data_IF_073604024956
#
_entry.id   IF_073604024956
#
_cell.length_a   1.000
_cell.length_b   1.000
_cell.length_c   1.000
_cell.angle_alpha   90.00
_cell.angle_beta   90.00
_cell.angle_gamma   90.00
#
_symmetry.space_group_name_H-M   'P 1'
#
loop_
_entity.id
_entity.type
_entity.pdbx_description
1 polymer ?
#
# COMPACT_ATOMS: atom_id res chain seq x y z
N UNK A 1 -7.99 -10.28 -0.40
CA UNK A 1 -8.84 -10.14 -1.52
C UNK A 1 -9.86 -11.29 -0.84
N UNK A 2 -11.19 -10.56 -1.12
CA UNK A 2 -12.22 -11.36 -0.64
C UNK A 2 -12.16 -12.67 -1.84
N UNK A 3 -12.48 -14.38 -0.73
CA UNK A 3 -12.36 -15.52 -1.68
C UNK A 3 -13.21 -15.87 -2.40
N UNK A 4 -14.37 -15.15 -2.56
CA UNK A 4 -15.15 -15.22 -3.57
C UNK A 4 -14.56 -14.49 -5.45
N UNK A 5 -13.10 -13.69 -5.25
CA UNK A 5 -12.77 -13.79 -6.49
C UNK A 5 -11.35 -14.53 -7.25
N UNK A 6 -11.51 -15.63 -5.91
CA UNK A 6 -10.15 -16.81 -6.80
C UNK A 6 -10.53 -17.26 -7.51
N UNK A 7 -11.77 -17.48 -8.27
CA UNK A 7 -12.69 -18.06 -9.65
C UNK A 7 -11.52 -17.04 -10.33
N UNK A 8 -12.35 -15.63 -10.51
CA UNK A 8 -12.09 -14.71 -11.81
C UNK A 8 -10.44 -14.59 -11.61
N UNK A 9 -9.48 -14.78 -9.93
CA UNK A 9 -8.18 -14.60 -10.49
C UNK A 9 -7.49 -15.76 -11.44
N UNK A 10 -8.03 -16.44 -11.40
CA UNK A 10 -7.50 -17.95 -12.07
C UNK A 10 -7.76 -17.81 -13.52
N UNK A 11 -9.38 -17.55 -14.01
CA UNK A 11 -9.46 -16.98 -15.27
C UNK A 11 -8.87 -15.94 -15.79
N UNK A 12 -8.90 -14.91 -15.03
CA UNK A 12 -7.96 -13.48 -15.51
C UNK A 12 -7.12 -12.61 -14.59
N UNK A 13 -5.94 -13.54 -14.40
CA UNK A 13 -5.00 -13.56 -13.61
C UNK A 13 -4.54 -11.71 -13.67
N UNK A 14 -4.79 -11.09 -14.79
CA UNK A 14 -4.01 -10.10 -15.62
C UNK A 14 -5.40 -8.84 -14.66
N UNK A 15 -6.44 -9.05 -15.07
CA UNK A 15 -6.76 -7.75 -15.01
C UNK A 15 -7.25 -7.77 -13.11
N UNK A 16 -7.03 -8.75 -12.89
CA UNK A 16 -7.55 -9.01 -11.30
C UNK A 16 -6.24 -8.27 -10.43
N UNK A 17 -5.52 -8.81 -10.73
CA UNK A 17 -3.83 -8.40 -10.20
C UNK A 17 -3.91 -6.80 -9.98
N UNK A 18 -4.09 -6.29 -11.42
CA UNK A 18 -3.67 -4.93 -11.79
C UNK A 18 -4.74 -3.88 -11.39
N UNK A 19 -5.83 -4.97 -10.91
CA UNK A 19 -6.88 -3.95 -10.22
C UNK A 19 -6.62 -3.88 -8.78
N UNK A 20 -6.15 -4.80 -8.02
CA UNK A 20 -5.85 -5.03 -7.09
C UNK A 20 -5.08 -3.98 -6.32
N UNK A 21 -3.65 -4.06 -7.69
CA UNK A 21 -2.76 -2.99 -7.09
C UNK A 21 -3.03 -1.86 -7.35
N UNK A 22 -3.98 -1.30 -8.28
CA UNK A 22 -4.56 0.00 -8.11
C UNK A 22 -5.27 0.21 -6.90
N UNK A 23 -6.23 -0.66 -6.54
CA UNK A 23 -7.16 -0.37 -5.37
C UNK A 23 -5.79 0.02 -3.99
N UNK A 24 -4.96 -1.24 -3.62
CA UNK A 24 -3.80 -0.19 -2.76
C UNK A 24 -3.09 0.81 -2.82
N UNK A 25 -2.54 1.41 -4.38
CA UNK A 25 -1.90 1.82 -4.17
C UNK A 25 -3.10 3.96 -4.44
N UNK A 26 -4.18 3.37 -4.65
CA UNK A 26 -5.42 4.62 -4.56
C UNK A 26 -5.48 4.39 -2.71
N UNK A 27 -5.21 3.88 -2.14
CA UNK A 27 -6.18 3.82 -0.75
C UNK A 27 -4.42 4.47 -0.08
N UNK A 28 -3.15 3.53 -0.24
CA UNK A 28 -2.18 4.56 0.03
C UNK A 28 -1.99 5.91 0.12
N UNK A 29 -1.92 6.37 -1.47
CA UNK A 29 -1.94 7.68 -1.95
C UNK A 29 -3.23 8.70 -1.28
N UNK A 30 -4.21 8.17 -0.74
CA UNK A 30 -5.37 8.88 0.30
C UNK A 30 -4.79 8.87 1.70
N UNK A 31 -4.26 7.67 2.33
CA UNK A 31 -3.58 8.04 3.49
C UNK A 31 -2.17 9.23 3.50
N UNK A 32 -1.64 9.28 2.10
CA UNK A 32 -0.35 10.26 1.82
C UNK A 32 -0.76 11.72 1.74
N UNK A 33 -2.19 11.97 1.48
CA UNK A 33 -2.07 12.88 1.33
C UNK A 33 -2.43 14.52 2.02
N UNK A 34 -2.03 15.57 1.80
CA UNK A 34 -1.64 16.76 3.08
C UNK A 34 -2.13 16.46 3.88
N UNK A 35 -3.56 16.44 4.36
CA UNK A 35 -4.15 16.61 5.68
C UNK A 35 -3.28 15.65 7.05
N UNK A 36 -2.00 15.11 5.89
CA UNK A 36 -1.62 14.28 6.78
C UNK A 36 -0.06 14.57 6.43
N UNK A 37 -0.06 15.73 6.75
CA UNK A 37 1.37 16.32 6.92
C UNK A 37 2.61 15.53 5.43
N UNK A 38 2.50 15.03 4.31
CA UNK A 38 3.49 14.78 3.27
C UNK A 38 3.23 15.57 2.79
N UNK A 39 4.35 16.33 2.30
CA UNK A 39 4.60 17.36 0.88
C UNK A 39 5.62 16.48 -0.03
N UNK A 40 5.14 15.40 -0.57
CA UNK A 40 6.00 15.08 -1.38
C UNK A 40 5.48 13.73 -2.37
N UNK A 41 5.95 13.02 -3.35
CA UNK A 41 5.26 11.95 -3.69
C UNK A 41 5.75 10.65 -2.73
N UNK A 42 4.71 9.94 -2.52
CA UNK A 42 4.74 8.43 -1.64
C UNK A 42 5.50 7.41 -2.45
N UNK A 43 6.53 6.84 -1.78
CA UNK A 43 6.82 5.62 -2.03
C UNK A 43 6.43 3.90 -1.83
N UNK A 44 6.39 3.25 -2.57
CA UNK A 44 5.94 1.74 -1.63
C UNK A 44 6.54 0.69 -2.65
N UNK A 45 6.70 -0.33 -1.82
CA UNK A 45 7.08 -1.46 -2.68
C UNK A 45 6.24 -2.53 -2.31
N UNK A 46 5.40 -3.61 -3.02
CA UNK A 46 4.62 -4.04 -2.55
C UNK A 46 4.96 -5.68 -3.44
N UNK A 47 4.48 -6.62 -2.42
CA UNK A 47 5.12 -8.07 -2.69
C UNK A 47 3.45 -9.31 -2.57
N UNK A 48 2.79 -9.29 -3.64
CA UNK A 48 1.70 -10.45 -4.14
C UNK A 48 1.96 -11.83 -3.20
N UNK A 49 0.93 -11.79 -2.64
CA UNK A 49 0.97 -13.60 -2.21
C UNK A 49 -0.17 -13.78 -2.70
N UNK A 50 0.00 -15.18 -2.90
CA UNK A 50 -1.35 -15.90 -3.77
C UNK A 50 -1.97 -17.11 -2.83
N UNK A 51 -1.34 -17.24 -1.76
CA UNK A 51 -1.35 -18.74 -0.91
C UNK A 51 -1.45 -18.56 0.53
N UNK A 52 -2.40 -18.84 1.03
CA UNK A 52 -1.85 -19.22 2.46
C UNK A 52 -0.92 -20.37 3.47
N UNK A 53 -1.44 -20.35 4.45
CA UNK A 53 -0.26 -21.30 5.27
C UNK A 53 -0.93 -22.52 5.00
N UNK A 54 -2.20 -22.73 4.85
CA UNK A 54 -2.94 -24.07 4.72
C UNK A 54 -2.75 -24.49 3.35
N UNK A 55 -2.01 -23.46 1.86
CA UNK A 55 -2.21 -23.97 1.08
C UNK A 55 -3.45 -23.62 0.17
N UNK A 56 -4.11 -22.98 0.81
CA UNK A 56 -5.44 -22.47 0.46
C UNK A 56 -4.90 -20.90 -0.31
N UNK A 57 -5.74 -20.81 -1.40
CA UNK A 57 -6.36 -19.56 -2.30
C UNK A 57 -6.24 -18.59 -1.65
N UNK A 58 -4.87 -17.38 -1.23
CA UNK A 58 -5.39 -16.40 -0.45
C UNK A 58 -4.69 -15.42 -0.71
N UNK A 59 -5.37 -14.26 -1.80
CA UNK A 59 -4.44 -13.59 -2.36
C UNK A 59 -5.01 -12.02 -1.48
N UNK A 60 -3.60 -11.47 -1.52
CA UNK A 60 -3.40 -10.55 -0.79
C UNK A 60 -2.17 -9.37 -0.84
N UNK A 61 -1.76 -8.58 -0.64
CA UNK A 61 -0.81 -7.76 -1.12
C UNK A 61 0.20 -7.25 0.37
N UNK A 62 1.54 -7.70 0.52
CA UNK A 62 1.93 -6.81 1.84
C UNK A 62 2.87 -5.59 0.86
N UNK A 63 2.60 -4.43 1.53
CA UNK A 63 3.32 -3.58 1.18
C UNK A 63 3.91 -2.52 2.35
N UNK A 64 5.28 -2.67 2.00
CA UNK A 64 6.59 -1.96 2.69
C UNK A 64 6.39 -0.17 2.02
N UNK A 65 6.17 0.88 2.95
CA UNK A 65 5.77 2.35 2.61
C UNK A 65 6.75 2.74 2.87
N UNK A 66 7.70 3.77 2.08
CA UNK A 66 9.04 4.58 2.09
C UNK A 66 8.39 5.86 3.10
N UNK A 67 9.55 5.97 4.00
CA UNK A 67 9.37 7.11 5.20
C UNK A 67 9.72 8.30 4.78
N UNK A 68 10.73 8.23 3.61
CA UNK A 68 10.74 9.43 2.83
C UNK A 68 9.78 9.67 1.61
N UNK A 69 9.22 10.54 1.50
CA UNK A 69 8.47 11.09 0.42
C UNK A 69 9.53 11.98 -0.57
N UNK A 70 9.42 11.81 -1.60
CA UNK A 70 10.14 12.59 -2.48
C UNK A 70 9.65 14.02 -2.78
N UNK A 71 10.38 15.02 -1.88
CA UNK A 71 9.96 16.57 -2.46
C UNK A 71 9.43 17.01 -4.04
N UNK A 72 8.43 17.53 -3.74
CA UNK A 72 8.21 18.25 -5.58
C UNK A 72 9.17 19.27 -5.09
N UNK A 73 9.63 18.92 -6.83
CA UNK A 73 11.45 19.69 -7.15
C UNK A 73 10.52 20.73 -8.25
N UNK A 74 9.84 21.69 -6.89
CA UNK A 74 9.54 23.06 -7.39
C UNK A 74 10.30 24.18 -7.11
N UNK A 75 11.50 25.02 -7.72
CA UNK A 75 12.50 26.03 -7.05
C UNK A 75 12.92 25.97 -6.57
N UNK A 76 13.77 24.75 -6.47
CA UNK A 76 15.01 24.26 -6.16
C UNK A 76 15.87 25.06 -4.19
N UNK A 77 14.38 24.42 -3.51
CA UNK A 77 14.07 25.14 -2.18
C UNK A 77 14.23 23.16 -1.50
N UNK A 78 14.67 22.75 -1.10
CA UNK A 78 14.53 21.90 -0.10
C UNK A 78 13.65 22.17 1.07
N UNK A 79 12.57 21.30 0.96
CA UNK A 79 11.75 21.29 2.24
C UNK A 79 12.25 20.60 3.05
N UNK A 80 12.20 20.67 4.04
CA UNK A 80 12.52 20.24 5.69
C UNK A 80 11.78 18.98 5.85
N UNK A 81 12.82 17.78 5.77
CA UNK A 81 12.13 16.84 6.82
C UNK A 81 10.91 16.51 7.78
N UNK A 82 10.07 16.55 7.02
CA UNK A 82 9.06 16.68 7.92
C UNK A 82 8.74 15.08 8.69
N UNK A 83 8.41 15.23 10.22
CA UNK A 83 8.64 13.54 10.94
C UNK A 83 6.98 12.78 10.19
N UNK A 84 7.62 12.03 9.44
CA UNK A 84 6.85 11.35 8.29
C UNK A 84 6.56 9.72 9.42
N UNK A 85 7.29 9.67 10.90
CA UNK A 85 7.28 8.17 11.49
C UNK A 85 5.93 8.46 11.86
N UNK A 86 5.36 9.06 12.76
CA UNK A 86 4.45 9.45 13.26
C UNK A 86 3.12 8.91 12.49
N UNK A 87 3.15 9.31 11.07
CA UNK A 87 1.65 9.15 10.28
C UNK A 87 1.88 7.74 9.78
N UNK A 88 2.99 7.36 9.33
CA UNK A 88 3.28 6.03 9.06
C UNK A 88 2.77 4.77 10.02
N UNK A 89 3.50 5.01 10.89
CA UNK A 89 3.01 4.43 12.59
C UNK A 89 1.23 4.51 12.60
N UNK A 90 0.73 5.40 12.35
CA UNK A 90 -0.97 5.43 12.33
C UNK A 90 -1.37 4.89 11.29
N UNK A 91 -0.68 4.87 9.77
CA UNK A 91 -1.06 3.87 8.79
C UNK A 91 -0.94 2.41 8.99
N UNK A 92 0.02 2.18 9.19
CA UNK A 92 0.11 0.90 9.76
C UNK A 92 -0.20 0.38 10.81
N UNK A 93 -0.75 0.93 11.90
CA UNK A 93 -1.65 0.46 12.95
C UNK A 93 -3.13 0.19 12.69
N UNK A 94 -2.99 0.64 11.41
CA UNK A 94 -4.87 1.01 10.47
C UNK A 94 -4.44 -0.22 9.42
N UNK A 95 -3.42 -0.91 9.04
CA UNK A 95 -3.20 -1.39 8.08
C UNK A 95 -2.76 -2.99 8.77
N UNK A 96 -2.24 -2.89 9.55
CA UNK A 96 -2.09 -4.53 10.74
C UNK A 96 -2.50 -4.82 11.61
N UNK A 97 -4.18 -4.22 12.19
CA UNK A 97 -5.02 -4.27 12.59
C UNK A 97 -6.03 -5.53 11.92
N UNK A 98 -5.61 -5.98 10.78
CA UNK A 98 -6.14 -6.95 9.77
C UNK A 98 -5.59 -7.86 9.21
N UNK A 99 -4.13 -7.80 9.27
CA UNK A 99 -2.98 -8.11 8.31
C UNK A 99 -1.94 -8.96 8.81
N UNK A 100 -1.82 -9.30 10.30
CA UNK A 100 -0.75 -10.00 10.63
C UNK A 100 -1.33 -10.90 11.52
N UNK A 101 -2.78 -11.59 11.16
CA UNK A 101 -2.98 -12.59 11.60
C UNK A 101 -3.88 -13.29 10.69
N UNK A 102 -3.00 -14.12 9.57
CA UNK A 102 -3.12 -15.96 8.59
C UNK A 102 -1.50 -16.27 8.33
#
# INVERSE_FOLDING_TARGET
>A
MPHQFNGWATMHPKVIYDGLFKAVWATLSAFANPRHHLDGKLGAMCVLHTWGQQLDRHIHLHCLTLEACLPKINDGAIHEKQDTYSLLRRCQLNIEARCWLI
#
